data_IF_068630612985
#
_entry.id   IF_068630612985
#
_cell.length_a   1.000
_cell.length_b   1.000
_cell.length_c   1.000
_cell.angle_alpha   90.00
_cell.angle_beta   90.00
_cell.angle_gamma   90.00
#
_symmetry.space_group_name_H-M   'P 1'
#
loop_
_entity.id
_entity.type
_entity.pdbx_description
1 polymer ?
#
# COMPACT_ATOMS: atom_id res chain seq x y z
N UNK A 1 19.26 -23.44 6.31
CA UNK A 1 18.11 -22.57 7.30
C UNK A 1 16.93 -22.80 7.05
N UNK A 2 16.07 -23.48 7.62
CA UNK A 2 14.42 -23.32 7.19
C UNK A 2 13.65 -22.41 8.45
N UNK A 3 13.70 -20.98 7.13
CA UNK A 3 13.39 -19.83 8.02
C UNK A 3 11.94 -19.88 7.93
N UNK A 4 11.42 -20.46 9.36
CA UNK A 4 10.23 -20.30 9.90
C UNK A 4 9.29 -19.81 9.40
N UNK A 5 7.93 -20.55 8.80
CA UNK A 5 6.94 -19.86 8.69
C UNK A 5 6.07 -18.90 9.78
N UNK A 6 6.09 -18.83 10.83
CA UNK A 6 5.94 -18.11 11.72
C UNK A 6 6.39 -16.10 11.70
N UNK A 7 7.89 -16.14 10.60
CA UNK A 7 7.93 -15.19 10.97
C UNK A 7 7.33 -14.34 9.68
N UNK A 8 7.28 -15.12 8.81
CA UNK A 8 6.07 -14.61 7.14
C UNK A 8 4.68 -13.82 7.69
N UNK A 9 3.80 -14.90 8.72
CA UNK A 9 2.83 -15.33 9.46
C UNK A 9 2.40 -13.83 9.93
N UNK A 10 3.74 -13.39 10.88
CA UNK A 10 4.01 -12.44 11.31
C UNK A 10 3.67 -10.99 11.03
N UNK A 11 4.67 -11.01 9.49
CA UNK A 11 4.72 -9.92 8.73
C UNK A 11 3.52 -9.70 7.81
N UNK A 12 2.80 -10.58 7.36
CA UNK A 12 1.59 -10.17 6.71
C UNK A 12 0.48 -10.20 7.70
N UNK A 13 0.53 -10.47 8.41
CA UNK A 13 -0.46 -9.97 9.92
C UNK A 13 -0.73 -8.53 9.90
N UNK A 14 0.66 -7.80 10.56
CA UNK A 14 0.71 -6.37 10.36
C UNK A 14 0.73 -5.82 9.09
N UNK A 15 0.30 -6.39 7.96
CA UNK A 15 0.46 -6.04 6.76
C UNK A 15 -1.20 -5.80 6.47
N UNK A 16 -1.99 -6.60 6.96
CA UNK A 16 -3.25 -6.72 7.18
C UNK A 16 -3.73 -5.80 8.17
N UNK A 17 -3.10 -5.44 8.93
CA UNK A 17 -3.59 -4.83 10.25
C UNK A 17 -3.84 -3.13 9.55
N UNK A 18 -2.34 -2.92 9.23
CA UNK A 18 -2.10 -1.90 8.71
C UNK A 18 -2.80 -1.10 7.00
N UNK A 19 -3.23 -1.83 6.61
CA UNK A 19 -4.31 -1.81 5.59
C UNK A 19 -5.88 -1.97 5.93
N UNK A 20 -6.03 -2.16 6.94
CA UNK A 20 -7.26 -2.33 7.89
C UNK A 20 -7.93 -0.81 8.61
N UNK A 21 -6.47 -0.79 9.22
CA UNK A 21 -6.86 0.54 9.57
C UNK A 21 -6.85 1.82 8.86
N UNK A 22 -6.39 1.59 7.51
CA UNK A 22 -6.33 2.53 6.60
C UNK A 22 -7.07 2.52 5.76
N UNK A 23 -8.22 1.74 5.75
CA UNK A 23 -9.55 1.18 5.36
C UNK A 23 -10.79 2.20 5.94
N UNK A 24 -10.43 1.89 7.17
CA UNK A 24 -11.36 2.28 8.30
C UNK A 24 -11.06 3.75 8.68
N UNK A 25 -9.82 4.15 8.65
CA UNK A 25 -9.43 6.05 8.30
C UNK A 25 -10.21 6.32 7.58
N UNK A 26 -10.27 6.10 5.95
CA UNK A 26 -10.51 6.24 4.60
C UNK A 26 -12.49 6.18 4.79
N UNK A 27 -13.25 5.20 5.43
CA UNK A 27 -14.57 5.33 5.85
C UNK A 27 -14.99 6.21 6.90
N UNK A 28 -13.96 6.64 7.86
CA UNK A 28 -14.64 7.46 8.82
C UNK A 28 -14.39 8.61 8.76
N UNK A 29 -13.40 8.89 7.74
CA UNK A 29 -13.57 10.20 6.71
C UNK A 29 -14.66 10.73 6.04
N UNK A 30 -15.30 9.82 6.09
CA UNK A 30 -16.86 10.68 5.31
C UNK A 30 -18.08 11.48 6.41
N UNK A 31 -17.51 10.72 8.09
CA UNK A 31 -18.67 11.80 9.10
C UNK A 31 -18.03 12.63 9.91
N UNK A 32 -16.50 13.23 9.46
CA UNK A 32 -15.99 14.07 10.33
C UNK A 32 -17.06 15.84 10.19
N UNK A 33 -17.41 16.10 11.53
CA UNK A 33 -17.93 17.33 11.41
C UNK A 33 -17.24 18.48 11.76
N UNK A 34 -15.98 18.11 12.04
CA UNK A 34 -14.87 19.27 12.53
C UNK A 34 -13.71 18.90 11.42
N UNK A 35 -13.22 19.99 10.80
CA UNK A 35 -11.88 20.26 10.46
C UNK A 35 -10.83 19.55 11.05
N UNK A 36 -10.29 19.74 12.23
CA UNK A 36 -9.60 19.34 12.93
C UNK A 36 -9.12 17.99 13.13
N UNK A 37 -10.97 17.21 13.37
CA UNK A 37 -11.16 15.77 13.15
C UNK A 37 -10.39 15.18 12.11
N UNK A 38 -11.00 15.82 10.85
CA UNK A 38 -10.77 15.35 9.44
C UNK A 38 -9.11 15.11 9.03
N UNK A 39 -8.35 16.70 9.54
CA UNK A 39 -6.58 16.56 9.37
C UNK A 39 -6.06 15.55 10.16
N UNK A 40 -6.66 14.92 11.60
CA UNK A 40 -6.11 14.11 12.62
C UNK A 40 -6.14 12.98 11.54
N UNK A 41 -7.33 12.03 10.84
CA UNK A 41 -7.91 10.98 10.34
C UNK A 41 -6.67 11.30 9.10
N UNK A 42 -6.30 12.24 8.04
CA UNK A 42 -5.44 12.22 6.98
C UNK A 42 -4.05 11.88 7.70
N UNK A 43 -3.75 12.31 8.58
CA UNK A 43 -2.02 11.83 9.11
C UNK A 43 -2.58 10.73 9.48
N UNK A 44 -3.52 9.93 10.23
CA UNK A 44 -3.11 8.69 10.42
C UNK A 44 -3.21 7.45 9.42
N UNK A 45 -4.17 7.98 8.20
CA UNK A 45 -4.40 7.31 7.41
C UNK A 45 -2.90 7.10 6.48
N UNK A 46 -2.69 7.92 6.27
CA UNK A 46 -1.21 8.42 5.55
C UNK A 46 0.02 7.64 5.75
N UNK A 47 -0.41 7.84 7.76
CA UNK A 47 0.41 6.97 8.44
C UNK A 47 0.54 5.49 8.63
N UNK A 48 -0.71 4.94 7.92
CA UNK A 48 -0.85 3.47 7.83
C UNK A 48 -0.49 3.56 6.53
N UNK A 49 -1.11 3.89 5.46
CA UNK A 49 -0.39 3.73 4.49
C UNK A 49 0.94 3.74 3.99
N UNK A 50 2.30 4.80 4.81
CA UNK A 50 3.57 4.65 4.56
C UNK A 50 3.92 3.02 5.11
N UNK A 51 3.31 2.75 6.41
CA UNK A 51 4.05 1.47 6.86
C UNK A 51 3.39 0.42 6.18
N UNK A 52 2.14 0.46 5.77
CA UNK A 52 1.96 -0.44 4.96
C UNK A 52 2.90 -0.91 3.25
N UNK A 53 3.20 0.41 2.73
CA UNK A 53 4.24 0.50 1.92
C UNK A 53 5.59 -0.35 2.25
N UNK A 54 6.28 0.33 3.53
CA UNK A 54 7.52 -0.25 4.26
C UNK A 54 7.42 -1.39 4.09
N UNK A 55 6.24 -2.05 5.18
CA UNK A 55 6.36 -3.77 5.14
C UNK A 55 6.65 -4.22 4.19
N UNK A 56 5.26 -4.02 2.78
CA UNK A 56 5.98 -4.52 1.47
C UNK A 56 7.11 -4.68 0.85
N UNK A 57 7.83 -3.63 1.27
CA UNK A 57 9.27 -3.38 0.38
C UNK A 57 9.82 -4.59 1.73
N UNK A 58 9.94 -4.40 3.02
CA UNK A 58 10.83 -4.98 3.67
C UNK A 58 10.22 -6.74 3.23
N UNK A 59 9.51 -6.90 3.18
CA UNK A 59 9.32 -8.44 2.63
C UNK A 59 9.82 -8.93 1.23
N UNK A 60 9.37 -7.75 0.71
CA UNK A 60 10.19 -8.00 -0.59
C UNK A 60 11.99 -8.03 -0.33
N UNK A 61 12.55 -7.14 0.02
CA UNK A 61 13.93 -7.15 -0.12
C UNK A 61 14.70 -8.50 0.83
N UNK A 62 13.79 -9.00 1.89
CA UNK A 62 13.83 -9.97 2.52
C UNK A 62 14.28 -11.18 1.49
N UNK A 63 13.51 -11.25 0.67
CA UNK A 63 13.13 -12.06 -0.73
C UNK A 63 14.25 -12.77 -1.14
N UNK A 64 14.70 -13.95 -1.23
CA UNK A 64 16.18 -14.68 -1.58
C UNK A 64 16.37 -14.10 -3.14
N UNK A 65 15.42 -14.01 -4.34
CA UNK A 65 15.58 -13.30 -5.48
C UNK A 65 15.67 -12.40 -5.20
N UNK A 66 15.78 -11.03 -4.33
CA UNK A 66 16.58 -9.66 -3.89
C UNK A 66 17.72 -10.13 -3.69
N UNK A 67 17.72 -11.12 -3.13
CA UNK A 67 19.37 -11.32 -2.48
C UNK A 67 20.15 -11.89 -3.30
N UNK A 68 19.25 -12.69 -4.52
CA UNK A 68 20.44 -13.68 -5.67
C UNK A 68 20.66 -12.78 -6.92
N UNK A 69 20.26 -11.65 -6.47
CA UNK A 69 20.36 -10.50 -7.77
C UNK A 69 19.05 -10.33 -9.04
N UNK A 70 18.10 -11.66 -8.41
CA UNK A 70 17.48 -11.72 -9.83
C UNK A 70 16.13 -10.46 -9.58
N UNK A 71 16.49 -8.90 -8.88
CA UNK A 71 15.40 -8.40 -8.96
C UNK A 71 14.51 -7.97 -10.46
N UNK A 72 15.20 -8.30 -11.54
CA UNK A 72 14.30 -7.71 -12.08
C UNK A 72 13.03 -8.58 -12.84
N UNK A 73 13.31 -10.12 -12.40
CA UNK A 73 11.67 -10.48 -12.61
C UNK A 73 10.94 -10.76 -11.73
N UNK A 74 11.66 -10.41 -10.39
CA UNK A 74 10.32 -9.94 -9.45
C UNK A 74 9.76 -8.61 -10.06
N UNK A 75 10.63 -7.59 -10.09
CA UNK A 75 9.76 -6.23 -10.76
C UNK A 75 9.34 -6.46 -11.69
N UNK A 76 9.29 -7.37 -12.64
CA UNK A 76 8.33 -7.45 -13.71
C UNK A 76 6.85 -8.32 -13.04
N UNK A 77 7.17 -9.13 -12.26
CA UNK A 77 6.23 -10.35 -11.83
C UNK A 77 4.89 -8.90 -10.97
N UNK A 78 6.19 -8.54 -10.44
CA UNK A 78 4.98 -7.38 -8.99
C UNK A 78 4.49 -5.81 -9.89
N UNK A 79 5.11 -5.57 -11.22
CA UNK A 79 5.16 -4.50 -11.33
C UNK A 79 3.53 -3.72 -11.79
N UNK A 80 2.73 -4.27 -12.20
CA UNK A 80 1.48 -3.98 -11.84
C UNK A 80 0.55 -3.61 -10.57
N UNK A 81 1.08 -4.48 -9.64
CA UNK A 81 0.68 -4.26 -8.38
C UNK A 81 1.38 -3.10 -7.83
N UNK A 82 2.54 -2.89 -7.71
CA UNK A 82 3.66 -1.60 -7.49
C UNK A 82 3.22 -0.61 -8.27
N UNK A 83 3.08 -0.28 -9.07
CA UNK A 83 2.22 0.70 -10.18
C UNK A 83 0.58 1.15 -9.54
N UNK A 84 -0.43 0.16 -8.79
CA UNK A 84 -1.01 0.44 -8.61
C UNK A 84 -0.77 1.23 -6.91
N UNK A 85 -0.23 0.32 -5.58
CA UNK A 85 0.14 1.35 -4.64
C UNK A 85 0.91 1.90 -5.31
N UNK A 86 1.65 2.80 -5.40
CA UNK A 86 2.67 3.77 -5.54
C UNK A 86 1.75 5.04 -6.23
N UNK A 87 0.74 4.41 -7.73
CA UNK A 87 -0.29 5.41 -8.07
C UNK A 87 -1.19 6.08 -6.52
N UNK A 88 -2.15 5.19 -5.79
CA UNK A 88 -2.68 5.06 -4.88
C UNK A 88 -2.17 6.09 -4.06
N UNK A 89 -0.89 5.62 -3.10
CA UNK A 89 -0.26 6.86 -2.10
C UNK A 89 -0.06 8.05 -2.75
N UNK A 90 1.06 8.32 -3.62
CA UNK A 90 0.89 9.51 -4.35
C UNK A 90 -0.27 10.44 -4.50
N UNK A 91 -1.28 9.68 -4.42
CA UNK A 91 -2.89 10.44 -5.10
C UNK A 91 -3.07 10.89 -3.72
N UNK A 92 -3.36 9.82 -3.07
CA UNK A 92 -3.54 9.87 -1.38
C UNK A 92 -2.56 11.34 -0.73
N UNK A 93 -2.05 11.25 -0.91
CA UNK A 93 -0.82 12.17 -0.21
C UNK A 93 -1.21 13.20 -0.72
N UNK A 94 -1.31 13.76 -1.85
CA UNK A 94 -1.59 14.83 -2.87
C UNK A 94 -2.58 15.28 -2.45
N UNK A 95 -3.62 14.53 -2.58
CA UNK A 95 -4.88 15.30 -2.19
C UNK A 95 -5.01 15.36 -0.78
N UNK A 96 -4.52 14.93 0.27
CA UNK A 96 -4.40 15.46 1.52
C UNK A 96 -3.76 16.74 1.68
N UNK A 97 -2.69 16.90 1.45
CA UNK A 97 -1.96 17.79 1.30
C UNK A 97 -2.50 19.29 0.03
N UNK A 98 -3.32 18.70 -0.79
CA UNK A 98 -4.11 19.78 -1.66
C UNK A 98 -5.40 19.84 -1.11
N UNK A 99 -5.75 18.88 0.15
CA UNK A 99 -7.00 19.81 1.06
C UNK A 99 -6.32 20.77 2.13
N UNK A 100 -5.17 20.28 2.80
CA UNK A 100 -4.63 21.25 3.57
C UNK A 100 -4.02 22.75 3.34
N UNK A 101 -3.69 22.95 1.73
CA UNK A 101 -3.36 24.38 0.84
C UNK A 101 -4.72 24.70 1.15
N UNK A 102 -6.08 24.39 1.01
CA UNK A 102 -7.29 24.51 0.19
C UNK A 102 -7.93 25.29 1.77
N UNK A 103 -7.90 24.34 2.66
CA UNK A 103 -8.31 24.78 3.93
C UNK A 103 -7.59 25.95 5.07
N UNK A 104 -5.83 26.28 4.75
CA UNK A 104 -4.91 26.87 4.29
C UNK A 104 -5.49 28.15 4.68
N UNK A 105 -5.72 28.54 3.61
CA UNK A 105 -5.86 29.78 3.22
C UNK A 105 -7.18 30.27 3.25
N UNK A 106 -8.15 29.64 3.65
CA UNK A 106 -9.71 30.12 3.72
C UNK A 106 -10.46 28.66 4.51
N UNK A 107 -10.15 28.82 5.85
CA UNK A 107 -10.84 27.66 6.95
C UNK A 107 -12.03 27.33 6.75
N UNK A 108 -13.05 28.66 6.62
CA UNK A 108 -14.68 28.59 6.79
C UNK A 108 -15.35 28.27 5.36
N UNK A 109 -14.65 28.31 4.20
CA UNK A 109 -14.44 27.83 3.04
C UNK A 109 -15.44 26.99 2.18
N UNK A 110 -15.72 26.49 1.45
CA UNK A 110 -16.36 25.17 1.02
C UNK A 110 -14.92 24.69 -0.16
N UNK A 111 -14.71 23.57 0.10
CA UNK A 111 -13.74 23.39 -0.61
C UNK A 111 -13.83 22.84 -2.01
N UNK A 112 -13.15 23.47 -2.90
CA UNK A 112 -13.48 23.46 -4.61
C UNK A 112 -14.24 22.06 -5.11
N UNK A 113 -14.97 22.36 -6.09
CA UNK A 113 -15.77 20.96 -6.18
C UNK A 113 -14.82 20.13 -7.16
N UNK A 114 -14.03 20.45 -7.60
CA UNK A 114 -12.74 19.84 -7.76
C UNK A 114 -11.88 18.88 -7.08
N UNK A 115 -11.89 19.54 -6.48
CA UNK A 115 -10.88 18.68 -5.04
C UNK A 115 -12.03 17.40 -4.31
N UNK A 116 -13.54 18.18 -4.24
CA UNK A 116 -14.64 16.95 -3.65
C UNK A 116 -14.77 16.07 -4.96
N UNK A 117 -14.63 16.13 -6.10
CA UNK A 117 -14.59 14.93 -7.10
C UNK A 117 -13.27 14.27 -7.01
N UNK A 118 -11.96 14.61 -6.87
CA UNK A 118 -10.85 13.96 -6.79
C UNK A 118 -10.78 13.01 -5.76
N UNK A 119 -11.37 13.82 -4.25
CA UNK A 119 -11.93 12.70 -3.39
C UNK A 119 -12.55 11.63 -3.49
N UNK A 120 -13.90 11.77 -4.21
CA UNK A 120 -14.48 10.66 -4.71
C UNK A 120 -14.03 9.95 -5.53
N UNK A 121 -13.26 10.05 -6.28
CA UNK A 121 -12.60 9.59 -7.30
C UNK A 121 -11.54 8.63 -6.82
N UNK A 122 -10.49 9.24 -5.68
CA UNK A 122 -9.62 8.44 -5.32
C UNK A 122 -10.73 7.04 -4.45
N UNK A 123 -11.33 8.05 -3.46
CA UNK A 123 -11.83 6.73 -2.66
C UNK A 123 -12.89 5.64 -3.74
N UNK A 124 -13.33 5.76 -4.57
CA UNK A 124 -14.46 4.88 -5.48
C UNK A 124 -12.58 4.18 -6.26
N UNK A 125 -11.87 4.35 -6.23
CA UNK A 125 -10.61 3.35 -6.58
C UNK A 125 -9.77 3.06 -5.35
N UNK A 126 -10.58 3.46 -4.02
CA UNK A 126 -9.72 2.89 -3.12
C UNK A 126 -9.89 0.52 -2.96
N UNK A 127 -11.33 0.80 -3.41
CA UNK A 127 -11.11 -0.92 -3.21
C UNK A 127 -10.16 -1.62 -4.25
N UNK A 128 -9.90 -1.50 -5.22
CA UNK A 128 -9.16 -1.58 -5.79
C UNK A 128 -7.66 -1.76 -5.48
N UNK A 129 -7.04 -0.88 -5.05
CA UNK A 129 -5.60 -0.36 -4.16
C UNK A 129 -5.86 -1.54 -3.22
N UNK A 130 -6.77 -1.62 -2.31
CA UNK A 130 -6.56 -2.95 -0.88
C UNK A 130 -6.53 -4.20 -1.41
N UNK A 131 -7.24 -4.65 -2.69
CA UNK A 131 -7.24 -5.81 -3.42
C UNK A 131 -6.15 -6.28 -3.87
N UNK A 132 -5.47 -4.98 -4.84
CA UNK A 132 -4.26 -5.46 -5.14
C UNK A 132 -3.31 -5.56 -4.37
N UNK A 133 -2.83 -4.58 -3.15
CA UNK A 133 -2.25 -4.76 -2.19
C UNK A 133 -2.47 -5.89 -1.26
N UNK A 134 -3.53 -6.43 -1.00
CA UNK A 134 -3.81 -8.25 -0.38
C UNK A 134 -2.95 -9.04 -1.21
N UNK A 135 -3.51 -8.80 -2.80
CA UNK A 135 -2.97 -9.86 -3.21
C UNK A 135 -1.31 -9.80 -3.74
N UNK A 136 -0.82 -8.93 -3.49
CA UNK A 136 0.56 -8.53 -3.60
C UNK A 136 1.12 -9.61 -2.26
N UNK A 137 0.52 -8.67 -0.96
CA UNK A 137 1.02 -8.93 0.32
C UNK A 137 1.04 -10.96 0.53
N UNK A 138 0.29 -11.79 0.43
CA UNK A 138 -0.08 -13.15 0.03
C UNK A 138 0.77 -13.55 -1.14
N UNK A 139 1.01 -13.36 -1.93
CA UNK A 139 2.34 -13.85 -2.59
C UNK A 139 3.84 -13.44 -2.28
N UNK A 140 3.92 -12.25 -1.78
CA UNK A 140 5.42 -12.03 -1.58
C UNK A 140 5.74 -12.58 -0.63
N UNK A 141 4.33 -13.08 0.90
CA UNK A 141 4.68 -13.85 1.92
C UNK A 141 4.60 -15.52 1.88
N UNK A 142 4.68 -15.76 0.14
CA UNK A 142 4.54 -16.99 0.02
C UNK A 142 6.46 -17.92 0.21
N UNK A 143 6.46 -19.01 0.82
CA UNK A 143 7.77 -19.23 1.35
C UNK A 143 8.54 -19.90 0.73
N UNK A 144 7.79 -20.01 -0.95
CA UNK A 144 8.59 -20.71 -2.26
C UNK A 144 10.18 -19.69 -2.65
N UNK A 145 8.93 -18.65 -2.39
CA UNK A 145 9.89 -17.42 -2.45
C UNK A 145 11.52 -17.18 -1.75
N UNK A 146 11.65 -17.78 -0.86
CA UNK A 146 12.57 -17.95 0.56
C UNK A 146 13.37 -18.97 0.40
N UNK A 147 12.96 -20.29 0.31
CA UNK A 147 13.62 -21.78 0.69
C UNK A 147 13.56 -23.01 -1.10
N UNK A 148 13.15 -22.32 -1.87
CA UNK A 148 13.20 -23.30 -3.34
C UNK A 148 14.09 -22.36 -4.40
N UNK A 149 15.08 -22.92 -4.86
CA UNK A 149 15.75 -22.70 -6.56
C UNK A 149 15.20 -22.89 -7.27
N UNK A 150 14.83 -24.29 -6.81
CA UNK A 150 14.17 -25.34 -8.34
C UNK A 150 13.29 -25.08 -8.90
N UNK A 151 12.30 -24.08 -8.99
CA UNK A 151 11.08 -23.37 -9.91
C UNK A 151 11.48 -22.48 -10.92
N UNK A 152 12.84 -21.55 -10.27
CA UNK A 152 13.60 -20.59 -10.97
C UNK A 152 14.73 -21.52 -11.69
N UNK A 153 15.25 -22.46 -12.15
CA UNK A 153 15.94 -22.90 -12.34
C UNK A 153 15.23 -23.96 -13.63
N UNK A 154 13.83 -24.34 -13.57
CA UNK A 154 13.08 -24.80 -14.62
C UNK A 154 12.33 -23.37 -15.44
N UNK A 155 12.30 -22.41 -14.79
CA UNK A 155 12.01 -20.64 -15.49
C UNK A 155 12.98 -20.66 -16.65
N UNK A 156 14.53 -20.53 -15.96
CA UNK A 156 15.46 -20.52 -17.08
C UNK A 156 16.08 -21.12 -17.69
N UNK A 157 15.91 -22.53 -17.77
CA UNK A 157 16.17 -23.62 -18.95
C UNK A 157 15.38 -23.51 -20.03
N UNK A 158 13.92 -23.03 -19.16
CA UNK A 158 12.68 -22.95 -21.08
C UNK A 158 13.13 -21.42 -21.29
N UNK A 159 14.12 -20.89 -21.26
CA UNK A 159 14.74 -19.42 -22.07
C UNK A 159 15.37 -19.70 -22.52
#
# INVERSE_FOLDING_TARGET
MKLSTPRYTFCLFFQLIFMLCDLLFNCVSLFPRSRDGLLVLFIFQDLFLVLSITTMLMTFFSTYLFQAGLVEVLARKFRAAGAVCAAYVLASVALHAAWLLDKWAEPESVSTPLLICLFTLQRCLSPWYYFFYKRAALRVSDPRFYEDIDWINQQLQAH
#
